data_IF_390919786581
#
_entry.id   IF_390919786581
#
_cell.length_a   1.000
_cell.length_b   1.000
_cell.length_c   1.000
_cell.angle_alpha   90.00
_cell.angle_beta   90.00
_cell.angle_gamma   90.00
#
_symmetry.space_group_name_H-M   'P 1'
#
loop_
_entity.id
_entity.type
_entity.pdbx_description
1 polymer ?
#
# COMPACT_ATOMS: atom_id res chain seq x y z
N UNK A 1 14.03 8.74 8.41
CA UNK A 1 13.59 7.92 7.59
C UNK A 1 12.76 7.04 8.62
N UNK A 2 11.45 7.79 8.95
CA UNK A 2 10.51 7.16 9.98
C UNK A 2 9.43 6.05 9.81
N UNK A 3 9.26 7.17 8.02
CA UNK A 3 8.29 6.74 7.65
C UNK A 3 8.36 5.56 7.28
N UNK A 4 8.94 4.30 7.30
CA UNK A 4 9.12 2.78 7.47
C UNK A 4 9.25 2.60 8.50
N UNK A 5 9.25 2.78 9.79
CA UNK A 5 8.90 2.80 11.15
C UNK A 5 7.23 2.98 11.25
N UNK A 6 7.11 3.86 10.89
CA UNK A 6 5.26 4.38 11.10
C UNK A 6 4.44 3.82 10.42
N UNK A 7 4.81 2.96 8.97
CA UNK A 7 3.73 1.97 8.64
C UNK A 7 3.15 1.44 8.88
N UNK A 8 1.60 1.42 8.94
CA UNK A 8 1.41 0.65 9.07
C UNK A 8 0.19 -1.00 8.07
N UNK A 9 -0.18 -0.16 7.40
CA UNK A 9 -0.57 -0.60 5.94
C UNK A 9 -0.89 -0.15 4.73
N UNK A 10 -0.84 -0.19 3.59
CA UNK A 10 -1.47 0.42 2.26
C UNK A 10 -2.37 0.00 1.71
N UNK A 11 -3.34 0.45 1.69
CA UNK A 11 -4.38 -0.02 0.07
C UNK A 11 -4.27 0.29 -0.83
N UNK A 12 -4.41 -0.76 -1.56
CA UNK A 12 -4.08 -0.73 -3.35
C UNK A 12 -5.57 -0.99 -3.92
N UNK A 13 -5.70 -0.09 -5.02
CA UNK A 13 -6.61 -0.09 -5.99
C UNK A 13 -5.77 0.20 -7.36
N UNK A 14 -6.24 -0.93 -8.33
CA UNK A 14 -5.11 -0.71 -9.98
C UNK A 14 -4.93 -2.42 -9.77
N UNK A 15 -4.41 -2.52 -10.89
CA UNK A 15 -4.28 -4.09 -12.00
C UNK A 15 -3.05 -4.88 -11.52
N UNK A 16 -2.48 -4.48 -9.71
CA UNK A 16 -1.85 -5.02 -9.02
C UNK A 16 -2.58 -5.65 -7.65
N UNK A 17 -3.94 -4.78 -7.46
CA UNK A 17 -4.69 -5.50 -6.47
C UNK A 17 -5.79 -6.82 -7.18
N UNK A 18 -5.74 -7.70 -6.33
CA UNK A 18 -6.98 -8.93 -6.69
C UNK A 18 -8.27 -7.81 -6.48
N UNK A 19 -8.32 -7.27 -5.62
CA UNK A 19 -9.75 -6.86 -4.70
C UNK A 19 -9.59 -4.92 -4.44
N UNK A 20 -10.42 -4.16 -4.62
CA UNK A 20 -10.33 -2.42 -4.64
C UNK A 20 -10.57 -2.65 -2.95
N UNK A 21 -9.08 -1.82 -2.69
CA UNK A 21 -9.08 -1.41 -1.64
C UNK A 21 -8.31 -2.71 -1.05
N UNK A 22 -7.69 -3.58 -1.25
CA UNK A 22 -6.88 -4.19 -1.03
C UNK A 22 -5.79 -3.98 -0.23
N UNK A 23 -5.40 -4.45 1.34
CA UNK A 23 -4.04 -3.98 2.40
C UNK A 23 -3.41 -4.89 1.89
N UNK A 24 -2.15 -4.16 2.01
CA UNK A 24 -0.83 -4.95 1.47
C UNK A 24 0.36 -4.53 2.25
N UNK A 25 1.37 -4.73 2.30
CA UNK A 25 2.81 -4.75 3.13
C UNK A 25 3.55 -4.12 2.24
N UNK A 26 4.53 -3.81 2.65
CA UNK A 26 5.95 -3.00 2.18
C UNK A 26 6.49 -3.78 1.06
N UNK A 27 6.10 -5.21 1.01
CA UNK A 27 6.74 -6.13 0.29
C UNK A 27 5.89 -6.46 -1.13
N UNK A 28 4.83 -5.73 -1.29
CA UNK A 28 4.29 -5.73 -2.33
C UNK A 28 4.57 -5.44 -3.38
N UNK A 29 4.90 -5.51 -4.63
CA UNK A 29 5.40 -5.18 -6.02
C UNK A 29 4.14 -4.66 -6.76
N UNK A 30 4.26 -3.16 -6.98
CA UNK A 30 3.66 -2.24 -7.51
C UNK A 30 3.52 -2.38 -9.03
N UNK A 31 1.92 -2.15 -9.79
CA UNK A 31 2.42 -1.96 -11.40
C UNK A 31 1.95 -0.61 -11.69
N UNK A 32 2.39 -0.12 -12.66
CA UNK A 32 1.86 1.20 -13.78
C UNK A 32 0.44 1.20 -13.66
N UNK A 33 -0.08 2.52 -13.22
CA UNK A 33 -1.67 2.66 -13.04
C UNK A 33 -2.32 1.92 -11.53
N UNK A 34 -1.24 1.56 -10.67
CA UNK A 34 -1.96 1.27 -9.10
C UNK A 34 -2.12 2.85 -8.18
N UNK A 35 -3.32 3.02 -7.57
CA UNK A 35 -3.59 3.86 -6.96
C UNK A 35 -2.87 3.60 -4.85
N UNK A 36 -2.51 3.87 -4.36
CA UNK A 36 -2.00 3.39 -3.08
C UNK A 36 -1.91 5.04 -2.01
N UNK A 37 -2.97 4.03 -1.02
CA UNK A 37 -2.88 4.91 -0.08
C UNK A 37 -2.61 4.15 0.97
N UNK A 38 -1.62 5.35 1.92
CA UNK A 38 -0.32 4.66 3.09
C UNK A 38 -1.04 5.22 4.22
N UNK A 39 -1.26 4.20 5.45
CA UNK A 39 -1.82 4.07 6.49
C UNK A 39 -0.61 4.42 7.93
N UNK A 40 -0.21 5.32 8.32
CA UNK A 40 1.10 5.46 9.07
C UNK A 40 0.04 4.96 10.78
N UNK A 41 0.73 4.62 11.29
CA UNK A 41 0.61 4.87 13.19
C UNK A 41 1.27 6.43 13.31
N UNK A 42 0.43 6.82 14.27
CA UNK A 42 0.31 8.27 15.30
C UNK A 42 1.73 7.85 15.31
#
# INVERSE_FOLDING_TARGET
RDFVRKFRFARIRGPSAKFDDQRVGLDHQLKDGDVLTIVVKR
#
